data_IF_256255425877
#
_entry.id   IF_256255425877
#
_cell.length_a   1.000
_cell.length_b   1.000
_cell.length_c   1.000
_cell.angle_alpha   90.00
_cell.angle_beta   90.00
_cell.angle_gamma   90.00
#
_symmetry.space_group_name_H-M   'P 1'
#
loop_
_entity.id
_entity.type
_entity.pdbx_description
1 polymer ?
#
# COMPACT_ATOMS: atom_id res chain seq x y z
N UNK A 1 13.24 45.47 -48.84
CA UNK A 1 12.42 46.22 -49.67
C UNK A 1 11.45 46.56 -48.51
N UNK A 2 11.62 47.81 -47.65
CA UNK A 2 11.28 49.20 -47.20
C UNK A 2 9.79 48.87 -47.54
N UNK A 3 8.31 49.14 -47.09
CA UNK A 3 8.59 50.61 -46.05
C UNK A 3 8.03 50.51 -44.94
N UNK A 4 8.83 51.71 -43.66
CA UNK A 4 8.25 52.11 -42.74
C UNK A 4 6.61 53.22 -42.91
N UNK A 5 5.95 53.54 -41.83
CA UNK A 5 4.91 54.60 -41.98
C UNK A 5 4.63 54.86 -40.46
N UNK A 6 5.35 56.16 -40.27
CA UNK A 6 5.14 56.51 -38.64
C UNK A 6 4.10 57.45 -38.87
N UNK A 7 2.86 57.86 -38.17
CA UNK A 7 1.85 58.99 -38.02
C UNK A 7 2.03 59.64 -36.68
N UNK A 8 2.35 60.22 -36.27
CA UNK A 8 2.34 61.16 -34.90
C UNK A 8 0.85 61.96 -35.26
N UNK A 9 0.63 62.12 -34.23
CA UNK A 9 -1.08 62.83 -33.88
C UNK A 9 -0.85 63.30 -32.21
N UNK A 10 -0.99 64.28 -31.53
CA UNK A 10 -1.55 65.27 -31.37
C UNK A 10 -2.28 65.23 -29.87
N UNK A 11 -1.99 65.68 -28.61
CA UNK A 11 -1.68 65.90 -27.11
C UNK A 11 -3.61 66.86 -27.77
N UNK A 12 -4.55 66.39 -26.33
CA UNK A 12 -5.90 67.27 -25.90
C UNK A 12 -5.79 67.69 -24.66
N UNK A 13 -5.46 67.96 -23.73
CA UNK A 13 -5.66 68.19 -22.69
C UNK A 13 -7.24 68.75 -22.34
N UNK A 14 -8.25 67.90 -21.82
CA UNK A 14 -9.39 68.13 -21.09
C UNK A 14 -9.23 68.19 -19.69
N UNK A 15 -9.08 69.12 -18.84
CA UNK A 15 -8.99 69.31 -17.33
C UNK A 15 -10.34 69.13 -16.93
N UNK A 16 -10.98 67.68 -16.19
CA UNK A 16 -12.22 68.32 -15.42
C UNK A 16 -11.65 67.93 -13.49
N UNK A 17 -12.50 68.66 -13.28
CA UNK A 17 -12.55 68.78 -12.08
C UNK A 17 -13.05 67.54 -11.29
N UNK A 18 -12.70 66.59 -10.49
CA UNK A 18 -13.60 65.72 -9.81
C UNK A 18 -13.58 66.02 -8.53
N UNK A 19 -14.63 66.35 -8.12
CA UNK A 19 -15.25 66.59 -6.26
C UNK A 19 -14.90 65.26 -5.68
N UNK A 20 -13.93 65.25 -4.86
CA UNK A 20 -13.64 64.32 -3.51
C UNK A 20 -15.04 64.24 -2.83
N UNK A 21 -15.75 63.08 -3.04
CA UNK A 21 -16.93 62.69 -2.02
C UNK A 21 -15.94 61.56 -0.85
N UNK A 22 -16.19 61.52 0.12
CA UNK A 22 -15.37 60.60 1.37
C UNK A 22 -16.50 59.44 1.14
N UNK A 23 -15.74 58.16 0.80
CA UNK A 23 -16.05 56.97 0.88
C UNK A 23 -16.98 56.83 2.44
N UNK A 24 -18.07 56.18 2.50
CA UNK A 24 -18.48 56.06 3.56
C UNK A 24 -17.82 54.84 5.11
N UNK A 25 -18.24 54.88 6.15
CA UNK A 25 -17.75 54.12 7.12
C UNK A 25 -17.71 52.38 6.65
N UNK A 26 -16.43 51.75 6.30
CA UNK A 26 -16.66 50.18 5.90
C UNK A 26 -17.35 49.75 7.46
N UNK A 27 -18.30 48.49 7.21
CA UNK A 27 -18.68 48.10 8.56
C UNK A 27 -17.79 46.75 8.14
N UNK A 28 -16.99 46.63 9.45
CA UNK A 28 -16.29 45.52 9.99
C UNK A 28 -17.08 44.35 10.04
N UNK A 29 -16.77 43.43 8.59
CA UNK A 29 -17.05 42.59 8.88
C UNK A 29 -16.80 41.34 10.13
N UNK A 30 -18.10 40.55 10.66
CA UNK A 30 -16.89 39.81 11.88
C UNK A 30 -16.27 39.19 11.58
N UNK A 31 -15.05 39.29 12.85
CA UNK A 31 -13.74 38.47 12.66
C UNK A 31 -13.91 37.19 12.74
N UNK A 32 -12.86 37.24 11.54
CA UNK A 32 -11.88 35.47 11.37
C UNK A 32 -11.23 35.01 12.81
N UNK A 33 -11.83 34.46 13.60
CA UNK A 33 -10.86 34.61 14.94
C UNK A 33 -9.34 34.42 14.31
N UNK A 34 -8.29 34.97 14.58
CA UNK A 34 -7.19 35.13 14.53
C UNK A 34 -6.89 33.69 15.36
N UNK A 35 -6.15 32.67 14.44
CA UNK A 35 -5.71 31.80 15.53
C UNK A 35 -4.70 32.20 16.78
N UNK A 36 -5.14 31.37 17.78
CA UNK A 36 -5.11 31.61 19.10
C UNK A 36 -3.38 31.15 19.12
N UNK A 37 -2.68 32.70 19.81
CA UNK A 37 -1.06 32.71 19.55
C UNK A 37 -0.66 31.37 20.36
N UNK A 38 0.02 30.16 20.11
CA UNK A 38 1.18 29.66 20.67
C UNK A 38 0.68 28.20 20.37
N UNK A 39 -0.33 27.98 18.92
CA UNK A 39 0.27 26.15 18.36
C UNK A 39 1.72 26.37 17.47
N UNK A 40 2.24 25.45 17.81
CA UNK A 40 3.12 25.39 16.75
C UNK A 40 2.71 24.87 15.51
N UNK A 41 3.39 25.28 14.52
CA UNK A 41 2.94 24.95 13.40
C UNK A 41 2.88 22.93 13.19
N UNK A 42 1.80 22.92 12.84
CA UNK A 42 1.81 20.86 12.62
C UNK A 42 2.92 20.90 11.68
N UNK A 43 3.96 19.61 11.97
CA UNK A 43 4.70 19.26 10.95
C UNK A 43 4.07 18.79 9.89
N UNK A 44 4.04 19.15 8.88
CA UNK A 44 3.71 19.00 7.40
C UNK A 44 4.54 17.37 6.96
N UNK A 45 3.67 16.69 6.74
CA UNK A 45 4.79 15.16 6.03
C UNK A 45 3.84 14.63 4.61
N UNK A 46 4.37 14.34 3.92
CA UNK A 46 3.80 13.28 2.72
C UNK A 46 3.65 11.90 2.74
N UNK A 47 2.48 11.21 2.13
CA UNK A 47 2.51 9.56 2.05
C UNK A 47 2.21 9.48 0.77
N UNK A 48 3.05 8.72 0.37
CA UNK A 48 2.86 8.04 -1.48
C UNK A 48 2.31 7.34 -1.21
N UNK A 49 1.22 6.90 -2.21
CA UNK A 49 0.47 5.31 -2.07
C UNK A 49 0.33 4.75 -3.45
N UNK A 50 -0.82 5.04 -4.59
CA UNK A 50 -1.01 4.32 -5.96
C UNK A 50 -1.55 5.56 -6.46
N UNK A 51 -2.55 4.52 -7.53
CA UNK A 51 -3.37 4.90 -8.44
C UNK A 51 -4.87 5.81 -7.72
N UNK A 52 -5.47 6.62 -8.26
CA UNK A 52 -6.64 7.25 -7.16
C UNK A 52 -7.80 6.70 -7.12
N UNK A 53 -7.44 5.27 -7.62
CA UNK A 53 -8.75 4.35 -7.51
C UNK A 53 -8.68 2.95 -6.59
N UNK A 54 -6.98 2.77 -6.48
CA UNK A 54 -6.60 1.74 -5.58
C UNK A 54 -6.70 2.13 -4.13
N UNK A 55 -6.69 0.69 -3.67
CA UNK A 55 -6.29 0.25 -2.12
C UNK A 55 -5.75 1.14 -1.53
N UNK A 56 -4.42 1.43 -2.37
CA UNK A 56 -3.24 2.20 -1.25
C UNK A 56 -3.78 3.72 -1.17
N UNK A 57 -4.23 4.06 -1.69
CA UNK A 57 -5.00 5.71 -1.70
C UNK A 57 -5.78 5.75 -0.81
N UNK A 58 -6.76 4.65 -0.52
CA UNK A 58 -7.81 4.70 0.92
C UNK A 58 -6.95 4.57 2.09
N UNK A 59 -6.40 3.69 2.28
CA UNK A 59 -5.26 3.05 2.77
C UNK A 59 -4.53 4.08 3.75
N UNK A 60 -4.12 5.14 2.71
CA UNK A 60 -2.98 6.47 2.86
C UNK A 60 -4.48 7.90 3.75
N UNK A 61 -5.66 7.39 3.09
CA UNK A 61 -6.22 8.55 3.35
C UNK A 61 -6.78 8.44 4.85
N UNK A 62 -6.58 6.91 5.25
CA UNK A 62 -7.05 6.95 6.93
C UNK A 62 -6.03 6.85 7.85
N UNK A 63 -4.81 6.54 7.17
CA UNK A 63 -3.97 6.98 8.22
C UNK A 63 -3.68 8.37 8.47
N UNK A 64 -3.84 9.59 7.55
CA UNK A 64 -4.17 10.82 7.67
C UNK A 64 -5.16 11.23 8.55
N UNK A 65 -6.25 10.69 8.34
CA UNK A 65 -7.74 10.82 9.15
C UNK A 65 -7.20 10.60 10.55
N UNK A 66 -7.06 9.29 10.44
CA UNK A 66 -7.70 8.14 12.09
C UNK A 66 -6.16 8.40 12.50
N UNK A 67 -5.01 8.54 12.49
CA UNK A 67 -3.37 8.60 13.24
C UNK A 67 -2.79 9.53 13.15
N UNK A 68 -2.81 10.74 11.69
CA UNK A 68 -2.15 11.87 11.50
C UNK A 68 -2.64 12.95 12.13
N UNK A 69 -3.89 13.36 12.12
CA UNK A 69 -4.47 14.57 12.84
C UNK A 69 -4.55 14.21 14.40
N UNK A 70 -4.94 13.00 15.03
CA UNK A 70 -4.83 12.64 16.48
C UNK A 70 -3.30 12.86 16.99
N UNK A 71 -2.50 12.61 16.20
CA UNK A 71 -0.59 12.56 16.21
C UNK A 71 -0.67 14.25 16.34
N UNK A 72 -1.51 15.30 16.04
CA UNK A 72 -0.79 16.54 15.88
C UNK A 72 -0.55 16.75 14.38
N UNK A 73 -0.15 15.75 13.29
CA UNK A 73 0.54 16.11 12.02
C UNK A 73 -0.15 16.20 11.16
N UNK A 74 0.01 17.09 10.15
CA UNK A 74 -0.27 17.25 8.65
C UNK A 74 0.28 15.88 7.82
N UNK A 75 -0.80 15.27 7.24
CA UNK A 75 -0.42 14.11 6.19
C UNK A 75 -0.84 13.83 5.22
N UNK A 76 -0.55 15.04 3.99
CA UNK A 76 -0.47 14.78 2.61
C UNK A 76 -0.23 13.68 1.92
N UNK A 77 -1.84 12.97 1.49
CA UNK A 77 -1.47 11.55 0.43
C UNK A 77 -1.35 12.37 -0.85
N UNK A 78 -0.85 11.73 -1.54
CA UNK A 78 -0.18 11.73 -3.28
C UNK A 78 -0.60 10.00 -3.82
N UNK A 79 -1.04 10.59 -4.89
CA UNK A 79 -0.80 9.60 -5.68
C UNK A 79 0.49 8.75 -6.52
N UNK A 80 0.79 7.74 -7.10
CA UNK A 80 2.05 7.42 -7.73
C UNK A 80 0.86 6.72 -8.30
N UNK A 81 2.75 5.63 -9.00
CA UNK A 81 2.34 4.43 -9.35
C UNK A 81 2.19 3.50 -9.06
N UNK A 82 2.93 3.34 -7.70
CA UNK A 82 2.84 2.00 -6.95
C UNK A 82 4.61 2.19 -6.44
N UNK A 83 4.40 0.48 -5.68
CA UNK A 83 5.55 0.57 -4.85
C UNK A 83 7.06 1.25 -5.23
N UNK A 84 7.53 0.93 -6.64
CA UNK A 84 9.20 1.44 -7.49
C UNK A 84 9.03 2.85 -7.29
N UNK A 85 8.01 3.35 -8.00
CA UNK A 85 7.68 5.18 -7.62
C UNK A 85 8.04 5.82 -5.98
N UNK A 86 7.33 4.73 -5.10
CA UNK A 86 7.28 5.36 -4.23
C UNK A 86 8.48 5.17 -3.16
N UNK A 87 9.57 4.11 -3.47
CA UNK A 87 10.85 4.45 -3.02
C UNK A 87 11.69 5.42 -3.61
N UNK A 88 11.51 5.66 -4.70
CA UNK A 88 11.81 7.10 -5.55
C UNK A 88 11.41 8.21 -4.61
N UNK A 89 10.62 8.46 -4.74
CA UNK A 89 9.83 9.48 -4.09
C UNK A 89 9.97 10.03 -2.94
N UNK A 90 10.12 8.72 -1.93
CA UNK A 90 10.49 8.88 -1.00
C UNK A 90 12.62 9.45 -0.02
N UNK A 91 12.78 8.79 -1.41
CA UNK A 91 14.64 9.34 -1.23
C UNK A 91 14.65 11.17 -1.62
N UNK A 92 14.01 11.69 -3.04
CA UNK A 92 14.29 12.44 -3.63
C UNK A 92 13.03 13.48 -3.33
N UNK A 93 11.83 13.35 -2.99
CA UNK A 93 10.73 14.20 -2.90
C UNK A 93 10.72 14.63 -1.34
N UNK A 94 10.47 15.83 -0.89
CA UNK A 94 10.46 16.94 0.21
C UNK A 94 9.43 16.39 1.18
N UNK A 95 9.49 16.11 2.09
CA UNK A 95 8.72 16.02 3.43
C UNK A 95 7.96 14.56 3.34
N UNK A 96 8.67 13.90 1.93
CA UNK A 96 7.69 12.60 2.16
C UNK A 96 8.54 11.59 2.82
N UNK A 97 7.74 11.79 4.40
CA UNK A 97 8.24 10.64 5.56
C UNK A 97 7.70 8.87 5.23
N UNK A 98 6.36 8.66 4.61
CA UNK A 98 5.87 7.89 4.67
C UNK A 98 5.68 7.11 3.11
N UNK A 99 5.56 5.75 3.39
CA UNK A 99 4.89 4.85 1.33
C UNK A 99 4.34 4.31 1.88
N UNK A 100 3.53 3.59 1.01
CA UNK A 100 2.91 2.45 0.89
C UNK A 100 3.70 1.53 -0.22
N UNK A 101 4.15 -0.04 -0.08
CA UNK A 101 4.96 -0.33 -0.74
C UNK A 101 4.50 -1.91 -0.63
N UNK A 102 4.60 -2.89 -1.50
CA UNK A 102 4.97 -4.42 -1.50
C UNK A 102 6.32 -4.56 -0.86
N UNK A 103 6.22 -5.88 -0.18
CA UNK A 103 7.26 -6.53 0.09
C UNK A 103 8.16 -7.11 -1.06
N UNK A 104 8.32 -7.10 -2.17
CA UNK A 104 8.79 -7.30 -3.02
C UNK A 104 9.71 -6.65 -3.50
N UNK A 105 9.56 -4.86 -2.99
CA UNK A 105 10.44 -3.74 -3.66
C UNK A 105 11.97 -4.06 -3.12
N UNK A 106 11.90 -4.68 -1.84
CA UNK A 106 13.13 -4.87 -1.51
C UNK A 106 14.74 -5.63 -2.57
N UNK A 107 13.48 -6.92 -2.73
CA UNK A 107 14.48 -7.55 -3.45
C UNK A 107 14.44 -7.46 -5.34
N UNK A 108 13.64 -6.60 -5.58
CA UNK A 108 13.75 -5.87 -7.12
C UNK A 108 14.98 -4.53 -7.07
N UNK A 109 15.24 -4.08 -5.92
CA UNK A 109 15.65 -2.85 -6.06
C UNK A 109 17.44 -3.44 -5.60
N UNK A 110 17.61 -4.62 -4.85
CA UNK A 110 18.92 -5.06 -4.24
C UNK A 110 19.26 -5.56 -6.03
N UNK A 111 18.29 -6.59 -6.96
CA UNK A 111 18.92 -7.16 -8.12
C UNK A 111 18.95 -6.09 -9.01
N UNK A 112 18.57 -5.07 -9.16
CA UNK A 112 18.99 -3.46 -10.40
C UNK A 112 20.38 -2.98 -9.39
N UNK A 113 20.36 -3.53 -8.10
CA UNK A 113 21.80 -2.76 -7.96
C UNK A 113 23.01 -3.95 -8.57
N UNK A 114 22.57 -5.05 -7.92
CA UNK A 114 23.87 -6.39 -8.79
C UNK A 114 24.20 -6.39 -10.19
N UNK A 115 22.70 -5.90 -10.95
CA UNK A 115 23.01 -5.78 -12.31
C UNK A 115 23.48 -3.96 -13.10
N UNK A 116 24.72 -3.58 -12.17
CA UNK A 116 24.99 -2.19 -12.12
C UNK A 116 24.43 -0.87 -11.66
N UNK A 117 23.02 -1.06 -11.16
CA UNK A 117 22.29 0.47 -10.61
C UNK A 117 23.01 0.48 -9.60
N UNK A 118 23.77 0.93 -9.10
CA UNK A 118 24.29 1.36 -7.94
C UNK A 118 23.11 2.35 -6.91
N UNK A 119 22.73 3.26 -7.49
CA UNK A 119 21.82 4.04 -6.93
C UNK A 119 20.84 3.42 -6.36
N UNK A 120 19.73 2.24 -6.94
CA UNK A 120 19.22 1.50 -6.87
C UNK A 120 19.21 0.58 -4.99
N UNK A 121 20.49 0.45 -5.02
CA UNK A 121 21.52 -0.06 -3.49
C UNK A 121 21.29 1.12 -2.43
N UNK A 122 21.50 2.39 -3.07
CA UNK A 122 21.59 3.02 -2.15
C UNK A 122 20.34 3.50 -1.58
N UNK A 123 19.15 3.71 -2.84
CA UNK A 123 18.13 4.09 -2.23
C UNK A 123 16.96 3.08 -1.05
N UNK A 124 16.95 2.02 -1.43
CA UNK A 124 16.59 1.25 -1.14
C UNK A 124 17.40 0.61 0.91
N UNK A 125 18.62 0.54 0.90
CA UNK A 125 19.33 0.51 1.82
C UNK A 125 18.47 0.85 3.26
N UNK A 126 18.37 2.30 2.90
CA UNK A 126 17.55 3.31 4.06
C UNK A 126 15.89 2.78 4.34
N UNK A 127 15.08 1.86 3.57
CA UNK A 127 14.12 2.15 4.02
C UNK A 127 13.53 0.80 5.03
N UNK A 128 12.87 1.21 5.76
CA UNK A 128 12.18 0.65 7.21
C UNK A 128 10.55 0.26 7.12
N UNK A 129 10.29 -0.88 7.62
CA UNK A 129 8.72 -1.25 7.77
C UNK A 129 8.63 -0.58 9.03
N UNK A 130 7.35 0.35 9.33
CA UNK A 130 6.26 0.49 10.57
C UNK A 130 5.73 -0.50 11.00
N UNK A 131 4.40 -1.11 9.81
CA UNK A 131 3.92 -1.87 10.07
C UNK A 131 3.60 -2.53 8.81
N UNK A 132 3.45 -3.94 9.02
CA UNK A 132 2.79 -5.01 7.72
C UNK A 132 1.52 -4.50 7.93
N UNK A 133 1.35 -4.56 6.60
CA UNK A 133 -0.36 -4.25 6.38
C UNK A 133 -1.37 -5.50 5.95
N UNK A 134 -1.56 -5.88 4.77
CA UNK A 134 -2.41 -7.08 4.57
C UNK A 134 -1.70 -7.55 3.26
N UNK A 135 -1.96 -9.03 2.95
CA UNK A 135 -1.63 -9.34 1.64
C UNK A 135 -2.66 -9.22 0.62
N UNK A 136 -1.67 -8.95 -1.05
CA UNK A 136 -2.15 -9.04 -2.09
C UNK A 136 -1.55 -9.98 -3.04
N UNK A 137 -2.52 -10.59 -3.67
CA UNK A 137 -2.57 -11.86 -4.36
C UNK A 137 -2.02 -11.59 -5.74
N UNK A 138 -1.56 -12.82 -5.98
CA UNK A 138 -1.17 -12.23 -7.64
C UNK A 138 -1.71 -13.51 -8.38
N UNK A 139 -2.69 -12.39 -9.49
CA UNK A 139 -3.17 -13.10 -10.22
C UNK A 139 -2.57 -13.18 -11.65
N UNK A 140 -2.69 -14.87 -12.28
CA UNK A 140 -2.27 -14.83 -13.80
C UNK A 140 -3.81 -15.69 -14.64
N UNK A 141 -3.84 -14.72 -15.06
CA UNK A 141 -4.96 -14.72 -15.67
C UNK A 141 -4.66 -15.34 -17.31
N UNK A 142 -5.56 -16.47 -17.66
CA UNK A 142 -4.99 -16.57 -18.98
C UNK A 142 -6.55 -16.76 -19.73
N UNK A 143 -6.66 -16.96 -20.92
CA UNK A 143 -7.47 -17.36 -21.64
C UNK A 143 -8.37 -18.39 -21.62
N UNK A 144 -10.15 -19.02 -21.55
CA UNK A 144 -10.39 -19.80 -20.78
C UNK A 144 -9.87 -21.27 -21.71
N UNK A 145 -9.61 -20.82 -22.59
CA UNK A 145 -9.06 -22.02 -23.98
C UNK A 145 -7.96 -21.96 -24.34
N UNK A 146 -7.10 -21.50 -23.27
CA UNK A 146 -5.61 -21.75 -23.42
C UNK A 146 -5.10 -23.05 -22.20
N UNK A 147 -4.33 -23.46 -23.08
CA UNK A 147 -3.48 -24.57 -22.70
C UNK A 147 -2.65 -24.92 -21.43
N UNK A 148 -2.18 -23.80 -20.82
CA UNK A 148 -1.51 -22.95 -19.94
C UNK A 148 -2.77 -23.40 -18.58
N UNK A 149 -2.21 -24.39 -17.48
CA UNK A 149 -2.96 -24.65 -16.40
C UNK A 149 -2.31 -24.25 -14.87
N UNK A 150 -0.61 -23.50 -14.93
CA UNK A 150 0.10 -23.57 -14.24
C UNK A 150 1.15 -21.89 -14.33
N UNK A 151 1.40 -21.61 -13.48
CA UNK A 151 2.52 -20.23 -13.33
C UNK A 151 3.64 -20.68 -14.12
N UNK A 152 4.33 -21.78 -14.01
CA UNK A 152 4.98 -22.42 -14.38
C UNK A 152 5.52 -21.96 -15.85
N UNK A 153 4.13 -22.59 -16.56
CA UNK A 153 4.05 -22.50 -17.66
C UNK A 153 4.32 -21.12 -18.39
N UNK A 154 4.43 -20.18 -17.62
CA UNK A 154 4.29 -18.68 -18.12
C UNK A 154 6.08 -18.38 -18.99
N UNK A 155 6.68 -19.52 -18.96
CA UNK A 155 8.64 -19.14 -19.36
C UNK A 155 7.85 -18.44 -21.01
N UNK A 156 9.07 -17.96 -21.59
CA UNK A 156 8.54 -17.06 -23.22
C UNK A 156 7.58 -17.18 -23.61
N UNK A 157 5.85 -16.81 -22.98
CA UNK A 157 5.14 -16.26 -23.78
C UNK A 157 4.95 -14.47 -23.53
N UNK A 158 4.04 -13.95 -24.02
CA UNK A 158 3.73 -13.17 -24.11
C UNK A 158 2.72 -12.79 -22.70
N UNK A 159 3.34 -11.48 -21.94
CA UNK A 159 2.85 -11.28 -20.63
C UNK A 159 2.39 -9.84 -20.75
N UNK A 160 1.12 -9.63 -20.16
CA UNK A 160 0.81 -8.62 -19.37
C UNK A 160 1.69 -7.88 -18.43
N UNK A 161 2.61 -7.30 -17.77
CA UNK A 161 3.12 -7.20 -16.78
C UNK A 161 2.87 -5.66 -15.58
N UNK A 162 2.01 -5.33 -15.96
CA UNK A 162 1.31 -4.07 -15.51
C UNK A 162 1.86 -3.18 -15.70
N UNK A 163 1.32 -1.66 -15.78
CA UNK A 163 1.74 -0.68 -16.24
C UNK A 163 3.84 -0.39 -15.34
N UNK A 164 3.97 0.44 -16.64
CA UNK A 164 5.18 1.35 -15.83
C UNK A 164 5.64 1.66 -14.37
N UNK A 165 6.59 0.95 -13.89
CA UNK A 165 6.70 2.14 -12.67
C UNK A 165 5.79 1.13 -11.38
N UNK A 166 4.75 0.65 -11.54
CA UNK A 166 3.73 -0.28 -10.99
C UNK A 166 3.98 -0.89 -10.00
N UNK A 167 3.43 -1.72 -8.77
CA UNK A 167 3.76 -2.62 -7.92
C UNK A 167 3.76 -4.26 -8.70
N UNK A 168 2.49 -4.54 -9.72
CA UNK A 168 2.52 -4.96 -10.51
C UNK A 168 3.63 -5.58 -11.61
N UNK A 169 4.21 -4.63 -11.96
CA UNK A 169 5.38 -4.51 -13.26
C UNK A 169 6.57 -4.83 -12.36
N UNK A 170 6.68 -4.67 -10.87
CA UNK A 170 8.15 -4.87 -10.16
C UNK A 170 7.52 -6.21 -9.74
N UNK A 171 6.53 -6.80 -9.55
CA UNK A 171 6.25 -7.84 -9.25
C UNK A 171 6.51 -8.85 -10.11
N UNK A 172 5.95 -8.76 -11.20
CA UNK A 172 5.93 -9.85 -12.52
C UNK A 172 7.77 -9.74 -12.92
N UNK A 173 7.88 -8.49 -13.22
CA UNK A 173 9.87 -9.20 -13.28
C UNK A 173 10.85 -9.73 -12.18
N UNK A 174 10.39 -9.37 -11.39
CA UNK A 174 11.52 -9.94 -10.04
C UNK A 174 10.55 -11.47 -9.84
N UNK A 175 9.29 -11.95 -10.03
CA UNK A 175 9.39 -13.54 -9.72
C UNK A 175 9.27 -13.99 -11.02
N UNK A 176 9.38 -13.28 -12.15
CA UNK A 176 9.77 -14.46 -13.46
C UNK A 176 11.34 -14.69 -13.35
N UNK A 177 12.40 -13.76 -12.88
CA UNK A 177 13.72 -13.78 -12.70
C UNK A 177 14.26 -14.47 -11.41
N UNK A 178 13.31 -14.72 -10.80
CA UNK A 178 13.04 -15.72 -9.51
C UNK A 178 13.42 -17.03 -9.69
N UNK A 179 11.75 -17.56 -11.06
CA UNK A 179 11.52 -18.45 -11.46
C UNK A 179 12.57 -19.08 -12.65
N UNK A 180 12.86 -18.33 -12.99
CA UNK A 180 13.41 -19.16 -14.68
C UNK A 180 15.20 -18.53 -14.49
N UNK A 181 15.83 -17.62 -13.69
CA UNK A 181 16.70 -17.18 -13.55
C UNK A 181 17.00 -16.02 -14.79
N UNK A 182 16.07 -15.59 -15.66
CA UNK A 182 15.85 -14.75 -16.54
C UNK A 182 14.88 -13.75 -16.56
N UNK A 183 15.24 -12.57 -17.04
CA UNK A 183 14.72 -11.84 -17.50
C UNK A 183 13.43 -11.81 -18.38
N UNK A 184 12.21 -11.25 -18.14
CA UNK A 184 10.91 -11.94 -19.42
C UNK A 184 11.94 -10.52 -20.67
N UNK A 185 12.27 -11.55 -21.79
CA UNK A 185 12.14 -10.78 -23.08
C UNK A 185 11.38 -9.45 -23.18
N UNK A 186 12.44 -8.82 -23.40
CA UNK A 186 11.40 -6.96 -23.98
C UNK A 186 10.11 -7.50 -25.21
N UNK A 187 10.49 -8.58 -26.14
CA UNK A 187 9.22 -8.21 -27.07
C UNK A 187 8.24 -8.94 -26.19
N UNK A 188 8.21 -9.91 -25.19
CA UNK A 188 7.14 -10.56 -24.45
C UNK A 188 6.39 -9.88 -23.66
N UNK A 189 7.10 -8.69 -22.62
CA UNK A 189 6.66 -7.76 -21.85
C UNK A 189 6.01 -6.54 -22.58
N UNK A 190 4.80 -6.70 -22.20
CA UNK A 190 3.88 -5.75 -22.18
C UNK A 190 3.14 -4.77 -21.08
N UNK A 191 3.70 -3.50 -21.34
CA UNK A 191 3.46 -2.19 -19.99
C UNK A 191 2.02 -2.17 -20.01
N UNK A 192 0.74 -2.74 -19.63
CA UNK A 192 -1.00 -2.32 -20.14
C UNK A 192 -1.42 -1.96 -18.94
N UNK A 193 -2.17 -1.19 -18.44
CA UNK A 193 -3.27 -1.23 -17.08
C UNK A 193 -4.03 -2.46 -17.25
N UNK A 194 -4.91 -2.75 -16.05
CA UNK A 194 -5.17 -4.16 -15.77
C UNK A 194 -6.79 -4.26 -17.08
N UNK A 195 -6.89 -3.09 -17.19
CA UNK A 195 -8.84 -3.23 -18.21
C UNK A 195 -7.66 -3.61 -19.60
N UNK A 196 -6.91 -2.72 -20.39
CA UNK A 196 -6.00 -3.38 -21.79
C UNK A 196 -5.39 -4.60 -21.22
N UNK A 197 -4.65 -4.84 -20.36
CA UNK A 197 -4.77 -6.36 -20.41
C UNK A 197 -5.77 -7.28 -20.53
N UNK A 198 -6.75 -7.07 -20.01
CA UNK A 198 -8.06 -8.10 -20.00
C UNK A 198 -8.47 -8.05 -21.47
N UNK A 199 -8.53 -6.79 -22.04
CA UNK A 199 -8.54 -6.91 -23.47
C UNK A 199 -7.97 -7.13 -24.45
N UNK A 200 -6.80 -7.11 -24.51
CA UNK A 200 -5.70 -7.78 -25.07
C UNK A 200 -5.28 -9.40 -24.70
N UNK A 201 -5.85 -9.76 -23.98
CA UNK A 201 -5.82 -11.16 -23.46
C UNK A 201 -6.74 -11.53 -24.10
N UNK A 202 -8.36 -11.22 -24.00
CA UNK A 202 -9.36 -11.81 -24.69
C UNK A 202 -10.02 -11.47 -25.98
N UNK A 203 -9.95 -10.29 -26.22
CA UNK A 203 -11.02 -9.89 -27.65
C UNK A 203 -9.39 -9.65 -28.39
N UNK A 204 -8.16 -8.83 -28.23
CA UNK A 204 -7.14 -8.93 -29.78
C UNK A 204 -6.70 -10.21 -29.15
N UNK A 205 -6.32 -11.29 -27.97
CA UNK A 205 -5.18 -12.17 -27.96
C UNK A 205 -4.04 -12.03 -28.34
N UNK A 206 -3.41 -10.97 -28.10
CA UNK A 206 -2.02 -10.06 -28.23
C UNK A 206 -0.93 -10.87 -27.60
N UNK A 207 -1.70 -10.93 -26.12
CA UNK A 207 -0.93 -11.52 -24.90
C UNK A 207 -1.70 -12.96 -24.53
N UNK A 208 -0.78 -13.82 -24.02
CA UNK A 208 -1.13 -15.06 -23.15
C UNK A 208 -1.86 -15.19 -22.13
N UNK A 209 -0.84 -14.47 -21.35
CA UNK A 209 -1.23 -14.02 -19.65
C UNK A 209 -1.08 -12.46 -19.36
N UNK A 210 -2.14 -12.07 -18.48
CA UNK A 210 -2.08 -10.68 -17.84
C UNK A 210 -1.85 -11.29 -16.36
N UNK A 211 -0.82 -11.03 -16.00
CA UNK A 211 -0.45 -10.74 -14.32
C UNK A 211 -1.07 -9.10 -13.63
N UNK A 212 -1.39 -9.58 -12.70
CA UNK A 212 -2.46 -8.63 -11.60
C UNK A 212 -2.23 -8.80 -10.38
N UNK A 213 -1.70 -7.65 -10.00
CA UNK A 213 -1.34 -7.81 -8.57
C UNK A 213 -2.58 -6.83 -7.44
N UNK A 214 -3.26 -7.50 -6.74
CA UNK A 214 -4.05 -6.63 -5.86
C UNK A 214 -4.53 -7.42 -4.68
N UNK A 215 -5.35 -7.23 -3.62
CA UNK A 215 -5.71 -7.58 -2.52
C UNK A 215 -7.01 -8.47 -2.92
N UNK A 216 -7.23 -9.20 -2.38
CA UNK A 216 -8.75 -10.15 -2.37
C UNK A 216 -9.81 -9.80 -1.52
N UNK A 217 -11.30 -9.08 -1.62
CA UNK A 217 -11.73 -9.57 -3.28
C UNK A 217 -11.20 -8.39 -3.69
N UNK A 218 -10.56 -8.21 -4.94
CA UNK A 218 -10.25 -7.50 -5.80
C UNK A 218 -11.14 -6.80 -7.39
N UNK A 219 -11.61 -5.99 -6.80
CA UNK A 219 -12.92 -5.08 -7.78
C UNK A 219 -12.59 -5.45 -9.53
N UNK A 220 -11.94 -5.84 -9.93
CA UNK A 220 -11.95 -6.07 -11.72
C UNK A 220 -12.90 -7.27 -11.57
N UNK A 221 -12.35 -8.33 -10.71
CA UNK A 221 -12.93 -9.73 -11.37
C UNK A 221 -14.01 -9.87 -9.86
N UNK A 222 -14.60 -9.07 -8.55
CA UNK A 222 -15.47 -9.14 -8.34
C UNK A 222 -16.56 -8.67 -8.69
N UNK A 223 -16.93 -7.52 -9.89
CA UNK A 223 -17.70 -7.03 -10.93
C UNK A 223 -18.31 -7.54 -12.24
N UNK A 224 -17.12 -9.06 -12.36
CA UNK A 224 -17.61 -9.96 -13.26
C UNK A 224 -18.98 -10.35 -13.53
N UNK A 225 -19.77 -10.80 -14.55
CA UNK A 225 -20.40 -11.65 -14.84
C UNK A 225 -20.41 -13.05 -14.31
N UNK A 226 -21.00 -14.09 -14.36
CA UNK A 226 -21.20 -15.22 -14.21
C UNK A 226 -20.19 -16.19 -15.73
N UNK A 227 -20.54 -15.33 -16.61
CA UNK A 227 -19.81 -15.29 -18.02
C UNK A 227 -18.79 -15.39 -17.96
N UNK A 228 -18.05 -14.32 -17.64
CA UNK A 228 -16.66 -14.38 -17.44
C UNK A 228 -15.84 -15.56 -17.34
N UNK A 229 -16.12 -17.14 -16.90
CA UNK A 229 -15.43 -18.28 -16.72
C UNK A 229 -15.23 -19.15 -18.11
N UNK A 230 -16.03 -18.34 -19.29
CA UNK A 230 -15.82 -18.44 -20.48
C UNK A 230 -14.87 -18.29 -20.92
N UNK A 231 -14.61 -16.98 -20.91
CA UNK A 231 -13.34 -16.38 -21.19
C UNK A 231 -11.96 -16.23 -20.56
N UNK A 232 -11.58 -16.40 -19.42
CA UNK A 232 -10.67 -16.58 -18.62
C UNK A 232 -10.83 -17.32 -17.62
N UNK A 233 -9.76 -17.80 -17.11
CA UNK A 233 -9.32 -18.85 -15.66
C UNK A 233 -7.87 -18.34 -15.55
N UNK A 234 -7.52 -18.14 -13.98
CA UNK A 234 -6.61 -18.41 -12.97
C UNK A 234 -5.24 -19.70 -13.13
N UNK A 235 -3.94 -19.18 -13.77
CA UNK A 235 -3.75 -20.02 -13.15
C UNK A 235 -3.09 -20.40 -11.96
N UNK A 236 -2.50 -22.08 -11.59
CA UNK A 236 -2.34 -22.25 -10.44
C UNK A 236 -1.41 -22.55 -10.47
N UNK A 237 -0.51 -21.97 -8.56
CA UNK A 237 0.67 -22.12 -8.31
C UNK A 237 0.93 -23.48 -7.98
N UNK A 238 1.84 -24.59 -8.32
CA UNK A 238 2.15 -25.79 -8.51
C UNK A 238 3.37 -25.84 -7.29
N UNK A 239 3.24 -26.42 -6.40
CA UNK A 239 4.21 -26.07 -5.27
C UNK A 239 5.15 -27.51 -5.21
N UNK A 240 5.44 -28.54 -6.14
CA UNK A 240 6.29 -29.45 -6.77
C UNK A 240 7.24 -29.19 -7.40
N UNK A 241 6.94 -28.09 -8.75
CA UNK A 241 8.18 -28.00 -9.31
C UNK A 241 9.23 -26.70 -8.84
N UNK A 242 10.73 -26.80 -9.32
CA UNK A 242 11.81 -26.10 -8.88
C UNK A 242 11.91 -24.71 -8.94
N UNK A 243 10.74 -24.20 -10.19
CA UNK A 243 10.64 -23.02 -10.11
C UNK A 243 9.59 -22.12 -8.96
N UNK A 244 8.58 -22.98 -8.32
CA UNK A 244 7.87 -22.62 -7.44
C UNK A 244 8.99 -22.60 -6.04
N UNK A 245 9.93 -23.57 -5.64
CA UNK A 245 11.11 -23.35 -5.01
C UNK A 245 11.72 -22.02 -4.71
N UNK A 246 12.18 -21.53 -5.27
CA UNK A 246 12.85 -19.97 -5.91
C UNK A 246 11.85 -19.21 -5.79
N UNK A 247 10.46 -19.37 -6.52
CA UNK A 247 9.66 -18.03 -5.95
C UNK A 247 9.37 -18.03 -4.51
N UNK A 248 9.31 -19.23 -3.79
CA UNK A 248 8.99 -19.18 -2.17
C UNK A 248 9.92 -17.90 -1.50
N UNK A 249 10.86 -17.92 -2.04
CA UNK A 249 11.94 -17.39 -0.97
C UNK A 249 12.09 -15.56 -1.08
N UNK A 250 10.68 -14.88 -1.96
CA UNK A 250 10.56 -13.99 -1.67
C UNK A 250 8.75 -13.70 -1.80
N UNK A 251 8.15 -14.70 -2.71
CA UNK A 251 6.52 -14.62 -2.11
C UNK A 251 6.17 -15.19 -1.39
N UNK A 252 4.80 -15.78 -0.76
CA UNK A 252 4.41 -16.43 -0.01
C UNK A 252 3.05 -16.69 -0.86
N UNK A 253 3.01 -18.18 -0.20
CA UNK A 253 1.84 -19.23 -0.92
C UNK A 253 0.36 -18.60 -0.68
N UNK A 254 -0.60 -18.58 -1.50
CA UNK A 254 -2.07 -17.53 -1.11
C UNK A 254 -3.03 -18.65 -1.59
N UNK A 255 -4.08 -18.14 -1.88
CA UNK A 255 -5.58 -18.72 -2.12
C UNK A 255 -6.75 -17.96 -2.81
N UNK A 256 -6.38 -18.13 -3.93
CA UNK A 256 -7.72 -17.40 -4.45
C UNK A 256 -8.84 -17.91 -4.23
N UNK A 257 -9.97 -17.31 -3.54
CA UNK A 257 -10.41 -17.84 -2.82
C UNK A 257 -11.98 -17.61 -3.45
N UNK A 258 -12.91 -18.70 -3.72
CA UNK A 258 -14.38 -18.62 -4.49
C UNK A 258 -15.41 -17.86 -3.51
N UNK A 259 -15.34 -17.94 -2.21
CA UNK A 259 -16.12 -16.58 -1.48
C UNK A 259 -15.66 -15.31 -1.95
N UNK A 260 -14.53 -15.25 -2.26
CA UNK A 260 -14.34 -13.79 -2.85
C UNK A 260 -14.68 -13.41 -3.99
N UNK A 261 -15.20 -14.42 -5.03
CA UNK A 261 -15.87 -13.96 -6.20
C UNK A 261 -16.82 -15.41 -6.43
N UNK A 262 -18.31 -15.33 -5.96
CA UNK A 262 -18.72 -16.02 -5.87
C UNK A 262 -19.95 -15.92 -7.08
N UNK A 263 -20.03 -14.92 -8.18
CA UNK A 263 -20.88 -15.00 -9.05
C UNK A 263 -19.98 -15.63 -10.03
N UNK A 264 -18.34 -16.24 -9.71
CA UNK A 264 -18.41 -16.67 -11.47
C UNK A 264 -17.08 -17.91 -11.16
N UNK A 265 -16.55 -17.73 -10.26
CA UNK A 265 -15.75 -18.75 -9.43
C UNK A 265 -16.22 -19.81 -8.65
N UNK A 266 -15.45 -21.21 -9.45
CA UNK A 266 -16.51 -22.56 -8.58
C UNK A 266 -14.94 -23.35 -7.89
N UNK A 267 -13.75 -22.86 -8.17
CA UNK A 267 -13.20 -23.47 -7.25
C UNK A 267 -11.36 -22.42 -6.77
N UNK A 268 -11.04 -22.75 -5.73
CA UNK A 268 -10.22 -22.03 -4.68
C UNK A 268 -8.82 -22.12 -5.56
N UNK A 269 -7.95 -21.46 -5.93
CA UNK A 269 -6.76 -21.34 -6.56
C UNK A 269 -5.92 -21.28 -6.22
N UNK A 270 -4.65 -22.03 -6.05
CA UNK A 270 -3.86 -21.49 -5.10
C UNK A 270 -2.69 -20.27 -6.08
N UNK A 271 -2.10 -20.06 -5.36
CA UNK A 271 -1.69 -18.91 -5.46
C UNK A 271 -0.44 -18.36 -5.36
N UNK A 272 0.05 -17.29 -5.18
CA UNK A 272 1.15 -16.80 -4.63
C UNK A 272 0.62 -14.85 -3.91
N UNK A 273 1.60 -14.29 -2.81
CA UNK A 273 1.19 -13.18 -2.79
C UNK A 273 2.07 -12.41 -1.99
N UNK A 274 2.28 -11.49 -2.33
CA UNK A 274 3.03 -10.25 -1.45
C UNK A 274 2.72 -9.70 -0.35
N UNK A 275 3.16 -8.87 0.32
CA UNK A 275 2.50 -8.13 1.53
C UNK A 275 3.07 -6.60 1.10
N UNK A 276 1.70 -5.67 1.71
CA UNK A 276 1.57 -4.72 1.98
C UNK A 276 2.55 -4.13 2.63
N UNK A 277 2.87 -2.74 3.06
CA UNK A 277 3.86 -2.53 3.96
C UNK A 277 3.92 -1.26 4.17
N UNK A 278 3.50 -0.70 5.29
CA UNK A 278 3.56 1.07 5.88
C UNK A 278 5.00 0.80 5.51
N UNK A 279 5.89 2.05 5.23
CA UNK A 279 7.17 1.92 5.27
C UNK A 279 7.59 3.22 5.52
N UNK A 280 8.75 3.71 5.99
CA UNK A 280 9.57 5.23 5.86
C UNK A 280 11.35 5.26 5.71
N UNK A 281 12.19 6.20 6.19
CA UNK A 281 12.99 5.72 6.08
C UNK A 281 13.99 5.62 7.49
N UNK A 282 15.11 5.29 7.67
CA UNK A 282 15.70 5.16 8.55
C UNK A 282 16.45 6.60 9.16
N UNK A 283 14.99 7.06 9.72
CA UNK A 283 15.51 8.97 10.01
C UNK A 283 16.44 8.97 11.46
N UNK A 284 17.32 9.99 11.30
CA UNK A 284 17.77 10.24 12.84
C UNK A 284 17.61 11.62 13.48
N UNK A 285 16.95 12.53 12.69
CA UNK A 285 16.92 13.89 13.03
C UNK A 285 15.63 13.90 13.98
N UNK A 286 16.41 14.30 15.10
CA UNK A 286 15.38 14.24 16.26
C UNK A 286 13.84 14.78 16.20
N UNK A 287 13.85 15.66 15.34
CA UNK A 287 12.30 16.25 15.50
C UNK A 287 11.51 15.31 14.49
N UNK A 288 12.38 15.11 13.18
CA UNK A 288 11.31 13.73 12.59
C UNK A 288 10.89 12.57 13.73
N UNK A 289 11.98 12.21 14.10
CA UNK A 289 12.26 10.95 15.11
C UNK A 289 11.05 10.76 16.30
N UNK A 290 10.93 12.39 16.53
CA UNK A 290 9.48 12.66 17.88
C UNK A 290 8.33 12.78 17.09
N UNK A 291 8.43 13.24 15.54
CA UNK A 291 6.83 13.48 14.96
C UNK A 291 6.75 11.75 14.65
N UNK A 292 7.41 10.98 13.87
CA UNK A 292 6.98 9.76 13.67
C UNK A 292 6.94 8.52 14.98
N UNK A 293 7.54 8.91 16.21
CA UNK A 293 7.07 8.29 17.41
C UNK A 293 5.50 8.84 17.94
N UNK A 294 5.18 9.76 17.73
CA UNK A 294 3.81 10.29 17.82
C UNK A 294 2.93 9.95 17.07
N UNK A 295 3.20 9.83 15.56
CA UNK A 295 2.42 8.75 14.80
C UNK A 295 2.32 6.99 15.10
N UNK A 296 3.21 6.62 15.72
CA UNK A 296 3.26 5.13 16.37
C UNK A 296 2.09 5.21 17.23
N UNK A 297 2.11 6.12 17.99
CA UNK A 297 1.65 6.09 19.87
C UNK A 297 0.26 6.50 19.76
N UNK A 298 -0.16 7.28 18.38
CA UNK A 298 -1.59 7.30 17.59
C UNK A 298 -1.96 6.14 16.82
N UNK A 299 -0.86 5.38 16.20
CA UNK A 299 -1.85 4.74 15.68
C UNK A 299 -2.13 3.15 16.77
N UNK A 300 -1.34 3.13 17.76
CA UNK A 300 -1.25 1.93 18.31
C UNK A 300 -2.73 2.07 19.16
N UNK A 301 -3.01 3.93 19.99
CA UNK A 301 -4.31 4.41 20.34
C UNK A 301 -5.23 3.92 19.51
N UNK A 302 -5.61 4.32 18.21
CA UNK A 302 -6.25 4.71 16.75
C UNK A 302 -6.55 3.43 16.17
N UNK A 303 -6.63 2.17 16.47
CA UNK A 303 -5.87 1.22 15.54
C UNK A 303 -7.20 0.19 15.56
N UNK A 304 -8.24 0.06 16.38
CA UNK A 304 -9.55 -0.10 16.47
C UNK A 304 -10.39 0.95 15.62
N UNK A 305 -10.15 2.16 14.95
CA UNK A 305 -10.87 3.11 14.72
C UNK A 305 -10.63 3.08 13.49
N UNK A 306 -9.37 2.56 12.93
CA UNK A 306 -8.87 1.76 11.14
C UNK A 306 -9.65 0.67 11.37
N UNK A 307 -9.54 -0.29 11.91
CA UNK A 307 -10.60 -1.39 11.96
C UNK A 307 -12.13 -1.31 11.37
N UNK A 308 -12.58 -0.28 12.16
CA UNK A 308 -14.24 -0.20 12.09
C UNK A 308 -14.80 1.09 11.37
N UNK A 309 -13.97 1.89 10.93
CA UNK A 309 -14.16 3.20 10.40
C UNK A 309 -13.34 3.30 9.10
N UNK A 310 -12.13 2.74 8.95
CA UNK A 310 -11.43 2.74 7.76
C UNK A 310 -11.78 1.93 6.54
N UNK A 311 -10.68 1.83 5.51
CA UNK A 311 -11.04 0.79 4.62
C UNK A 311 -10.59 -0.62 4.71
N UNK A 312 -12.41 -1.45 4.19
CA UNK A 312 -12.99 -2.97 4.95
C UNK A 312 -11.03 -3.81 4.95
N UNK A 313 -10.07 -3.44 4.40
CA UNK A 313 -8.53 -4.23 4.35
C UNK A 313 -7.73 -3.86 5.46
N UNK A 314 -8.88 -2.87 6.30
CA UNK A 314 -7.92 -2.63 7.98
C UNK A 314 -8.44 -3.90 8.42
N UNK A 315 -9.33 -4.49 8.40
CA UNK A 315 -9.99 -5.62 8.66
C UNK A 315 -8.72 -7.37 8.63
N UNK A 316 -8.32 -7.08 7.81
CA UNK A 316 -7.03 -7.94 7.95
C UNK A 316 -5.87 -7.91 8.05
N UNK A 317 -5.59 -6.25 8.66
CA UNK A 317 -4.32 -5.94 9.45
C UNK A 317 -4.71 -6.13 10.39
N UNK A 318 -3.34 -6.75 11.17
CA UNK A 318 -3.15 -7.31 12.58
C UNK A 318 -2.10 -6.22 13.43
N UNK A 319 -2.22 -5.15 14.41
CA UNK A 319 -1.50 -4.21 15.31
C UNK A 319 -0.44 -5.35 15.72
N UNK A 320 0.67 -6.14 14.90
CA UNK A 320 1.14 -7.35 15.51
C UNK A 320 3.00 -6.75 14.62
N UNK A 321 3.77 -7.12 15.22
CA UNK A 321 4.95 -6.44 14.57
C UNK A 321 6.10 -8.26 14.39
N UNK A 322 5.29 -9.11 13.63
CA UNK A 322 5.94 -10.73 13.45
C UNK A 322 7.75 -10.27 12.73
N UNK A 323 8.44 -11.58 12.28
CA UNK A 323 9.47 -11.56 11.52
C UNK A 323 9.33 -11.19 10.17
N UNK A 324 9.94 -9.97 9.64
CA UNK A 324 9.47 -9.52 8.59
C UNK A 324 10.48 -10.80 7.50
N UNK A 325 10.36 -10.89 6.08
CA UNK A 325 10.94 -11.50 4.89
C UNK A 325 12.84 -11.00 5.46
N UNK A 326 13.25 -11.63 4.06
CA UNK A 326 14.64 -11.34 4.08
C UNK A 326 14.52 -10.17 3.73
N UNK A 327 15.99 -9.21 4.27
CA UNK A 327 16.70 -7.52 4.65
C UNK A 327 15.53 -6.76 4.76
N UNK A 328 14.53 -6.92 5.22
CA UNK A 328 13.46 -6.17 5.67
C UNK A 328 13.40 -5.64 7.24
N UNK A 329 13.69 -4.70 7.79
CA UNK A 329 13.99 -4.13 8.94
C UNK A 329 12.61 -3.26 9.55
N UNK A 330 12.41 -3.14 10.67
CA UNK A 330 11.59 -2.39 11.23
C UNK A 330 12.42 -0.76 11.49
N UNK A 331 11.74 0.32 11.83
CA UNK A 331 12.00 1.65 11.92
C UNK A 331 12.44 1.46 13.63
N UNK A 332 13.67 1.15 13.93
CA UNK A 332 14.08 0.92 15.50
C UNK A 332 13.25 2.23 16.67
N UNK A 333 13.40 2.95 16.44
CA UNK A 333 12.06 4.22 17.12
C UNK A 333 10.35 3.69 17.38
N UNK A 334 10.23 3.42 16.16
CA UNK A 334 8.99 3.08 16.17
C UNK A 334 8.51 1.58 16.55
N UNK A 335 9.69 0.85 15.93
CA UNK A 335 9.38 -0.54 16.72
C UNK A 335 9.32 -0.47 17.66
N UNK A 336 9.88 0.16 18.99
CA UNK A 336 10.12 0.02 20.39
C UNK A 336 8.65 0.18 20.83
N UNK A 337 8.19 1.26 20.37
CA UNK A 337 6.65 2.14 21.27
C UNK A 337 5.86 1.48 20.59
N UNK A 338 5.54 0.97 19.59
CA UNK A 338 4.76 -0.40 18.93
C UNK A 338 4.63 -1.44 19.82
N UNK A 339 5.87 -2.04 20.04
CA UNK A 339 6.09 -3.22 20.75
C UNK A 339 5.82 -2.89 22.38
N UNK A 340 5.84 -1.98 22.65
CA UNK A 340 5.73 -2.06 24.23
C UNK A 340 4.09 -1.33 24.14
N UNK A 341 3.44 -0.58 23.59
CA UNK A 341 1.86 -0.81 23.11
C UNK A 341 0.98 -2.16 23.53
N UNK A 342 1.25 -2.99 22.00
CA UNK A 342 0.89 -4.52 21.98
C UNK A 342 0.96 -5.06 23.21
N UNK A 343 2.40 -4.96 24.02
CA UNK A 343 2.64 -5.90 25.56
C UNK A 343 1.71 -5.44 26.25
N UNK A 344 1.07 -4.13 26.34
CA UNK A 344 0.29 -3.40 27.36
C UNK A 344 -1.46 -3.66 26.83
N UNK A 345 -1.57 -3.97 25.78
CA UNK A 345 -2.73 -4.27 25.13
C UNK A 345 -3.45 -5.42 25.60
N UNK A 346 -2.35 -6.45 25.15
CA UNK A 346 -2.45 -8.00 25.55
C UNK A 346 -2.32 -8.19 27.26
N UNK A 347 -1.84 -7.19 27.78
CA UNK A 347 -2.15 -7.43 29.42
C UNK A 347 -3.13 -6.84 29.80
N UNK A 348 -3.40 -5.81 29.41
CA UNK A 348 -5.39 -5.17 29.97
C UNK A 348 -6.21 -6.32 29.46
N UNK A 349 -6.13 -7.27 28.28
CA UNK A 349 -7.42 -8.17 27.58
C UNK A 349 -7.21 -8.74 28.69
N UNK A 350 -5.63 -9.59 29.11
CA UNK A 350 -5.67 -11.03 30.25
C UNK A 350 -6.51 -10.34 31.71
N UNK A 351 -6.13 -9.23 32.24
CA UNK A 351 -6.85 -8.80 33.44
C UNK A 351 -8.37 -8.45 32.93
N UNK A 352 -8.76 -8.09 31.87
CA UNK A 352 -9.97 -7.64 31.87
C UNK A 352 -10.85 -9.56 31.32
N UNK A 353 -10.11 -10.28 30.90
CA UNK A 353 -10.62 -11.76 30.95
C UNK A 353 -10.97 -12.37 32.36
N UNK A 354 -9.93 -11.91 33.33
CA UNK A 354 -9.86 -12.37 34.72
C UNK A 354 -10.46 -11.70 35.06
N UNK A 355 -11.66 -10.80 34.78
CA UNK A 355 -12.40 -9.77 35.96
C UNK A 355 -13.54 -10.03 35.48
N UNK A 356 -13.48 -11.16 34.78
CA UNK A 356 -15.53 -11.34 34.21
C UNK A 356 -16.51 -11.92 35.49
N UNK A 357 -16.93 -11.03 35.79
CA UNK A 357 -18.03 -11.29 37.11
C UNK A 357 -19.17 -12.10 36.90
N UNK A 358 -19.20 -13.32 35.57
CA UNK A 358 -19.88 -14.35 35.71
C UNK A 358 -19.61 -15.49 35.64
N UNK A 359 -17.85 -15.45 36.18
CA UNK A 359 -17.50 -16.65 36.40
C UNK A 359 -17.45 -16.80 37.72
N UNK A 360 -18.37 -17.48 39.13
CA UNK A 360 -17.62 -17.57 40.54
C UNK A 360 -16.28 -17.84 40.73
N UNK A 361 -15.46 -17.23 41.98
CA UNK A 361 -14.22 -17.61 42.29
C UNK A 361 -14.29 -19.45 42.62
N UNK A 362 -13.11 -20.24 41.79
CA UNK A 362 -13.31 -21.27 42.43
C UNK A 362 -12.28 -21.37 43.50
N UNK A 363 -13.41 -21.81 44.26
CA UNK A 363 -13.32 -22.54 45.55
C UNK A 363 -12.97 -24.09 46.08
N UNK A 364 -12.54 -24.71 45.31
CA UNK A 364 -12.64 -26.16 45.69
C UNK A 364 -11.31 -26.50 44.86
N UNK A 365 -10.77 -27.82 45.65
CA UNK A 365 -10.28 -28.56 45.19
C UNK A 365 -10.14 -28.83 43.83
N UNK A 366 -9.13 -29.76 42.81
CA UNK A 366 -9.29 -30.17 41.38
C UNK A 366 -10.22 -31.28 41.36
N UNK A 367 -11.60 -31.31 40.36
CA UNK A 367 -11.97 -32.57 40.76
C UNK A 367 -11.04 -33.63 39.46
N UNK A 368 -10.93 -35.10 39.87
CA UNK A 368 -10.63 -35.96 38.88
C UNK A 368 -10.64 -35.62 37.44
N UNK A 369 -11.49 -35.13 37.11
CA UNK A 369 -11.91 -34.88 35.70
C UNK A 369 -11.15 -33.44 34.80
N UNK A 370 -10.80 -32.78 35.82
CA UNK A 370 -9.82 -31.32 35.28
C UNK A 370 -8.57 -31.88 35.83
N UNK A 371 -7.82 -32.80 36.34
CA UNK A 371 -6.56 -33.11 36.30
C UNK A 371 -6.24 -34.31 35.29
N UNK A 372 -6.88 -35.14 35.17
CA UNK A 372 -6.69 -35.88 34.01
C UNK A 372 -7.08 -34.92 32.45
N UNK A 373 -7.73 -34.28 32.46
CA UNK A 373 -7.72 -33.19 31.25
C UNK A 373 -6.45 -32.01 31.64
N UNK A 374 -5.82 -31.54 32.55
CA UNK A 374 -5.29 -31.04 32.09
C UNK A 374 -5.17 -29.34 32.67
N UNK A 375 -6.06 -29.27 32.86
CA UNK A 375 -6.91 -27.95 33.30
C UNK A 375 -6.87 -27.47 34.85
N UNK A 376 -6.24 -28.06 35.63
CA UNK A 376 -5.77 -27.68 36.58
C UNK A 376 -4.35 -28.41 37.20
N UNK A 377 -3.63 -27.71 38.52
CA UNK A 377 -2.49 -28.96 38.75
C UNK A 377 -2.56 -28.89 40.25
N UNK A 378 -1.78 -29.45 40.75
CA UNK A 378 -2.26 -29.84 42.29
C UNK A 378 -1.02 -28.42 42.93
#
# INVERSE_FOLDING_TARGET
MKIQTILTGLLLSAACCVSLAAPPPSQRGAGQGAPAPGAAPLAQYKIVTASKTGTYIQIGRDLAKYIAEPAGLGLEVLESKGSAENVRRMRFEPDVKLALVQSDVFQAFLDEAKAGNAEAGKIIKPLRVILPLYDEEIYFVARADSPLNSIHEIKGKKLSVGPIGSGTALTSRTLYQLMFNEPIPAENAKYLTNEEALIQLTVDKTIDVAIIVAGQPAKLFSDMQPEARKFIKFLKFDEAVPESARARKTYFPAVIRTSSYPSWFTADVPTLTVKAYLVTYDYGLQSTVVNLNRFADSLCTNFNTLQSSGHPKWKQVKLDLPALGRDWRYYGPMEKRLRTCIAGQGRANASAAAADPTVPPRTGACTEQELVLGLCKR
#
